data_IF_184621571231
#
_entry.id   IF_184621571231
#
_cell.length_a   1.000
_cell.length_b   1.000
_cell.length_c   1.000
_cell.angle_alpha   90.00
_cell.angle_beta   90.00
_cell.angle_gamma   90.00
#
_symmetry.space_group_name_H-M   'P 1'
#
loop_
_entity.id
_entity.type
_entity.pdbx_description
1 polymer ?
#
# COMPACT_ATOMS: atom_id res chain seq x y z
N UNK A 1 0.39 -3.45 11.69
CA UNK A 1 0.71 -4.61 12.43
C UNK A 1 2.35 -4.82 12.11
N UNK A 2 3.58 -4.56 12.95
CA UNK A 2 4.37 -4.98 12.82
C UNK A 2 5.07 -6.72 12.67
N UNK A 3 6.46 -6.81 12.59
CA UNK A 3 7.01 -7.79 12.29
C UNK A 3 6.53 -8.99 13.52
N UNK A 4 6.82 -8.49 14.21
CA UNK A 4 6.40 -9.02 15.64
C UNK A 4 4.58 -9.34 15.78
N UNK A 5 4.02 -8.73 14.96
CA UNK A 5 2.33 -9.12 14.79
C UNK A 5 1.88 -8.12 15.77
N UNK A 6 2.23 -7.08 16.61
CA UNK A 6 1.83 -6.23 16.95
C UNK A 6 0.79 -5.12 16.56
N UNK A 7 -0.23 -4.93 16.61
CA UNK A 7 -0.91 -3.95 15.77
C UNK A 7 0.00 -2.75 16.70
N UNK A 8 0.35 -1.54 15.79
CA UNK A 8 0.57 -0.32 16.25
C UNK A 8 -0.45 0.47 16.54
N UNK A 9 -0.15 1.03 17.29
CA UNK A 9 -1.35 2.58 18.08
C UNK A 9 -0.98 3.87 16.96
N UNK A 10 -2.16 5.08 17.04
CA UNK A 10 -1.60 5.87 15.91
C UNK A 10 -0.07 6.88 16.34
N UNK A 11 0.43 7.25 15.54
CA UNK A 11 1.45 8.12 15.53
C UNK A 11 2.42 8.34 14.52
N UNK A 12 3.42 8.97 14.64
CA UNK A 12 4.52 9.04 13.67
C UNK A 12 4.24 9.33 12.60
N UNK A 13 4.97 9.10 11.31
CA UNK A 13 4.50 9.08 9.71
C UNK A 13 4.99 7.81 9.08
N UNK A 14 4.55 8.08 7.61
CA UNK A 14 4.74 6.70 6.71
C UNK A 14 4.24 5.19 7.45
N UNK A 15 3.67 5.02 8.20
CA UNK A 15 3.23 4.06 8.60
C UNK A 15 2.12 3.08 8.22
N UNK A 16 1.27 3.92 7.14
CA UNK A 16 -0.29 2.97 7.08
C UNK A 16 -0.30 2.00 6.40
N UNK A 17 -0.65 1.06 7.11
CA UNK A 17 -1.30 -0.45 6.05
C UNK A 17 -1.69 -0.25 4.37
N UNK A 18 -0.52 -0.55 3.49
CA UNK A 18 -0.46 -0.49 2.04
C UNK A 18 -1.37 -1.65 1.04
N UNK A 19 -2.22 -2.18 1.95
CA UNK A 19 -2.86 -3.12 1.59
C UNK A 19 -4.84 -2.60 2.21
N UNK A 20 -4.98 -1.35 3.06
CA UNK A 20 -6.12 -1.37 3.54
C UNK A 20 -6.79 -0.49 2.27
N UNK A 21 -8.22 -1.14 2.36
CA UNK A 21 -9.19 -0.71 0.96
C UNK A 21 -9.53 0.78 1.57
N UNK A 22 -9.80 0.80 2.95
CA UNK A 22 -10.14 2.15 3.13
C UNK A 22 -9.23 3.18 3.11
N UNK A 23 -8.09 2.77 3.59
CA UNK A 23 -6.59 4.01 3.02
C UNK A 23 -6.37 4.28 1.50
N UNK A 24 -6.75 3.15 1.23
CA UNK A 24 -6.73 3.37 -0.34
C UNK A 24 -7.97 4.82 -1.13
N UNK A 25 -9.24 4.07 -0.57
CA UNK A 25 -9.95 5.07 -0.83
C UNK A 25 -10.13 6.52 -0.56
N UNK A 26 -9.22 6.50 0.52
CA UNK A 26 -9.58 8.25 0.75
C UNK A 26 -8.61 8.82 0.63
N UNK A 27 -6.93 8.11 0.02
CA UNK A 27 -6.37 8.96 -0.55
C UNK A 27 -6.83 9.28 -1.59
N UNK A 28 -7.45 8.30 -2.34
CA UNK A 28 -7.96 8.02 -3.54
C UNK A 28 -8.97 9.41 -4.03
N UNK A 29 -9.32 9.74 -2.97
CA UNK A 29 -10.63 10.67 -2.78
C UNK A 29 -10.23 12.02 -3.04
N UNK A 30 -9.06 11.99 -1.48
CA UNK A 30 -8.36 13.34 -1.69
C UNK A 30 -7.46 13.62 -2.70
N UNK A 31 -6.84 13.08 -3.42
CA UNK A 31 -6.00 13.17 -4.58
C UNK A 31 -7.21 13.64 -5.54
N UNK A 32 -8.05 12.85 -6.29
CA UNK A 32 -8.69 13.26 -7.12
C UNK A 32 -9.28 14.97 -7.10
N UNK A 33 -9.69 15.83 -5.67
CA UNK A 33 -10.10 16.50 -5.59
C UNK A 33 -8.83 17.57 -5.26
N UNK A 34 -7.66 17.32 -5.38
CA UNK A 34 -6.88 17.54 -5.18
C UNK A 34 -5.98 18.27 -7.27
N UNK A 35 -6.48 17.24 -7.59
CA UNK A 35 -6.16 17.57 -9.16
C UNK A 35 -7.37 17.91 -9.70
N UNK A 36 -9.06 18.01 -9.22
CA UNK A 36 -10.43 18.70 -9.63
C UNK A 36 -9.98 20.31 -9.83
N UNK A 37 -9.50 20.32 -8.63
CA UNK A 37 -8.87 21.57 -8.28
C UNK A 37 -7.81 22.65 -8.58
N UNK A 38 -7.05 21.90 -8.74
CA UNK A 38 -5.37 22.14 -9.61
C UNK A 38 -5.28 22.60 -10.80
N UNK A 39 -5.22 21.34 -11.45
CA UNK A 39 -4.73 20.17 -12.26
C UNK A 39 -4.40 21.61 -13.68
N UNK A 40 -5.28 22.38 -13.35
CA UNK A 40 -5.07 23.77 -14.56
C UNK A 40 -4.71 24.89 -14.41
N UNK A 41 -4.21 24.53 -12.96
CA UNK A 41 -3.57 26.04 -12.30
C UNK A 41 -2.25 26.50 -12.92
N UNK A 42 -1.94 27.57 -13.53
CA UNK A 42 -0.43 27.65 -13.95
C UNK A 42 0.97 27.47 -13.40
N UNK A 43 0.59 27.64 -11.87
CA UNK A 43 1.60 27.59 -11.36
C UNK A 43 2.00 26.29 -10.50
N UNK A 44 1.33 24.99 -11.39
CA UNK A 44 1.17 23.71 -10.91
C UNK A 44 2.02 22.75 -12.08
N UNK A 45 3.14 22.76 -11.16
CA UNK A 45 4.71 22.32 -12.22
C UNK A 45 4.44 20.98 -12.13
N UNK A 46 4.18 20.06 -10.93
CA UNK A 46 3.97 18.66 -10.80
C UNK A 46 3.52 18.30 -9.59
N UNK A 47 3.34 16.94 -9.50
CA UNK A 47 2.90 16.33 -8.40
C UNK A 47 3.67 15.63 -7.50
N UNK A 48 3.86 16.31 -6.52
CA UNK A 48 4.88 14.98 -5.43
C UNK A 48 4.03 14.18 -4.44
N UNK A 49 4.10 12.87 -4.76
CA UNK A 49 2.91 11.27 -4.40
C UNK A 49 3.62 10.98 -3.03
N UNK A 50 2.64 11.74 -1.88
CA UNK A 50 3.24 11.20 -0.94
C UNK A 50 4.26 11.41 -0.17
N UNK A 51 5.20 11.16 0.69
CA UNK A 51 6.23 11.67 1.05
C UNK A 51 7.06 10.31 1.29
N UNK A 52 8.29 10.01 1.25
CA UNK A 52 9.59 9.03 1.57
C UNK A 52 8.46 7.47 2.04
N UNK A 53 8.10 6.93 0.80
CA UNK A 53 8.09 5.67 0.86
C UNK A 53 8.46 4.80 1.28
N UNK A 54 8.13 3.84 2.32
CA UNK A 54 8.77 2.67 3.36
C UNK A 54 8.10 2.16 4.17
N UNK A 55 8.57 0.91 5.03
CA UNK A 55 8.04 0.24 5.69
C UNK A 55 7.20 -1.11 5.37
N UNK A 56 6.83 -1.72 6.23
CA UNK A 56 6.07 -3.04 5.46
C UNK A 56 4.52 -2.79 6.42
N UNK A 57 3.83 -3.97 6.39
CA UNK A 57 2.91 -3.91 7.24
C UNK A 57 2.23 -5.91 7.17
N UNK A 58 2.04 -6.26 8.68
CA UNK A 58 1.92 -7.90 8.71
C UNK A 58 0.24 -8.35 9.39
N UNK A 59 -0.54 -7.59 8.82
CA UNK A 59 -2.06 -7.09 9.16
C UNK A 59 -2.75 -8.49 8.20
N UNK A 60 -4.14 -9.15 8.66
CA UNK A 60 -4.33 -10.24 7.80
C UNK A 60 -4.56 -9.83 6.18
N UNK A 61 -4.84 -8.57 6.22
CA UNK A 61 -5.10 -7.61 4.59
C UNK A 61 -3.87 -7.71 3.77
N UNK A 62 -2.90 -8.16 4.84
CA UNK A 62 -1.54 -7.76 3.92
C UNK A 62 -1.10 -9.31 3.48
N UNK A 63 -1.58 -10.21 4.62
CA UNK A 63 -0.96 -11.61 4.45
C UNK A 63 -1.66 -12.20 3.70
N UNK A 64 -3.23 -11.85 3.10
CA UNK A 64 -4.12 -11.99 2.12
C UNK A 64 -3.52 -11.71 0.88
N UNK A 65 -3.43 -10.57 0.31
CA UNK A 65 -2.87 -9.57 -0.51
C UNK A 65 -1.37 -10.21 -0.76
N UNK A 66 -0.68 -10.77 0.14
CA UNK A 66 0.58 -11.11 -0.08
C UNK A 66 0.51 -13.10 -0.90
N UNK A 67 -0.48 -13.53 -0.60
CA UNK A 67 -0.84 -14.97 -1.11
C UNK A 67 -1.35 -14.59 -2.54
N UNK A 68 -2.36 -13.63 -2.42
CA UNK A 68 -2.93 -13.49 -3.96
C UNK A 68 -1.99 -13.38 -5.28
N UNK A 69 -0.41 -12.30 -4.35
CA UNK A 69 0.55 -11.86 -5.21
C UNK A 69 1.24 -13.39 -5.34
N UNK A 70 1.64 -14.09 -4.57
CA UNK A 70 2.46 -15.60 -4.64
C UNK A 70 1.73 -16.51 -5.75
N UNK A 71 0.10 -16.61 -5.32
CA UNK A 71 -0.32 -17.30 -7.13
C UNK A 71 -0.09 -16.72 -8.36
N UNK A 72 -0.57 -15.27 -8.22
CA UNK A 72 -0.11 -14.64 -9.15
C UNK A 72 1.29 -15.07 -9.60
N UNK A 73 2.07 -14.82 -8.94
CA UNK A 73 3.69 -14.88 -9.08
C UNK A 73 4.01 -16.61 -10.14
N UNK A 74 3.88 -17.31 -9.17
CA UNK A 74 4.12 -18.94 -9.29
C UNK A 74 3.26 -19.57 -9.58
N UNK A 75 1.83 -19.27 -9.82
CA UNK A 75 0.59 -20.10 -10.44
C UNK A 75 0.06 -21.06 -9.95
N UNK A 76 1.28 -22.15 -9.41
CA UNK A 76 1.19 -23.07 -8.27
C UNK A 76 1.63 -23.13 -7.43
N UNK A 77 1.14 -24.55 -6.30
CA UNK A 77 1.79 -24.51 -5.06
C UNK A 77 3.09 -25.24 -5.71
N UNK A 78 3.35 -26.06 -6.39
CA UNK A 78 4.48 -26.48 -6.88
C UNK A 78 5.45 -26.21 -7.43
N UNK A 79 5.34 -24.97 -8.32
CA UNK A 79 6.19 -24.18 -8.61
C UNK A 79 6.34 -22.93 -7.43
N UNK A 80 6.20 -22.58 -6.39
CA UNK A 80 6.21 -22.08 -5.23
C UNK A 80 7.37 -22.89 -4.61
N UNK A 81 7.15 -24.05 -4.06
CA UNK A 81 8.03 -24.87 -3.75
C UNK A 81 8.97 -25.04 -3.99
N UNK A 82 9.34 -25.36 -5.37
CA UNK A 82 10.38 -25.93 -6.43
C UNK A 82 11.29 -24.10 -6.33
N UNK A 83 10.44 -23.13 -6.15
CA UNK A 83 11.49 -21.89 -6.20
C UNK A 83 12.16 -21.57 -4.64
N UNK A 84 11.24 -22.45 -3.94
CA UNK A 84 11.86 -21.79 -2.28
C UNK A 84 12.43 -22.98 -1.44
N UNK A 85 12.80 -24.24 -2.44
CA UNK A 85 13.05 -25.34 -1.72
C UNK A 85 12.29 -26.25 -1.15
#
# INVERSE_FOLDING_TARGET
VGRDRVPALHGGRHNHCMSSPVYREKTLQINTLLAERYSSHPAVLGWHISNEYGGECHCDLCQNRFRDWLKARYQTLENLNQAWW
#
